data_IF_759759433088
#
_entry.id   IF_759759433088
#
_cell.length_a   1.000
_cell.length_b   1.000
_cell.length_c   1.000
_cell.angle_alpha   90.00
_cell.angle_beta   90.00
_cell.angle_gamma   90.00
#
_symmetry.space_group_name_H-M   'P 1'
#
loop_
_entity.id
_entity.type
_entity.pdbx_description
1 polymer ?
#
# COMPACT_ATOMS: atom_id res chain seq x y z
N UNK A 1 3.61 -7.51 15.84
CA UNK A 1 3.36 -5.97 15.12
C UNK A 1 4.50 -6.67 13.84
N UNK A 2 3.42 -5.99 12.60
CA UNK A 2 3.73 -6.43 11.40
C UNK A 2 4.63 -5.44 11.39
N UNK A 3 6.08 -5.71 10.41
CA UNK A 3 6.63 -5.17 10.01
C UNK A 3 6.87 -4.43 8.58
N UNK A 4 7.14 -3.23 8.67
CA UNK A 4 6.92 -2.79 7.44
C UNK A 4 7.86 -1.34 6.76
N UNK A 5 8.20 -0.46 5.85
CA UNK A 5 9.37 0.15 5.92
C UNK A 5 9.79 0.85 6.50
N UNK A 6 8.64 1.36 7.46
CA UNK A 6 9.18 2.37 8.17
C UNK A 6 8.12 1.95 9.83
N UNK A 7 8.81 2.62 11.11
CA UNK A 7 7.97 1.95 11.92
C UNK A 7 6.38 2.25 11.92
N UNK A 8 5.64 1.81 12.18
CA UNK A 8 4.19 1.83 12.23
C UNK A 8 3.35 2.17 13.92
N UNK A 9 4.29 1.97 14.29
CA UNK A 9 3.90 2.48 15.73
C UNK A 9 4.33 4.13 16.15
N UNK A 10 4.48 4.59 15.55
CA UNK A 10 5.13 5.91 15.80
C UNK A 10 4.51 6.72 14.74
N UNK A 11 3.28 7.52 16.07
CA UNK A 11 2.61 8.39 15.32
C UNK A 11 2.79 10.01 15.65
N UNK A 12 3.93 10.01 16.12
CA UNK A 12 4.48 11.22 16.31
C UNK A 12 5.68 11.49 15.34
N UNK A 13 5.81 11.20 14.00
CA UNK A 13 6.97 11.19 13.24
C UNK A 13 7.57 13.09 13.66
N UNK A 14 8.75 12.90 13.63
CA UNK A 14 9.86 14.52 13.62
C UNK A 14 10.60 14.43 12.46
N UNK A 15 10.64 15.24 11.55
CA UNK A 15 11.66 15.61 10.47
C UNK A 15 12.08 16.73 10.43
N UNK A 16 13.56 16.81 10.49
CA UNK A 16 14.44 18.66 10.63
C UNK A 16 14.05 19.52 10.15
N UNK A 17 13.31 19.17 9.14
CA UNK A 17 13.10 20.28 8.10
C UNK A 17 11.85 20.96 8.24
N UNK A 18 10.92 20.57 9.06
CA UNK A 18 9.42 21.33 9.43
C UNK A 18 9.28 22.49 9.45
N UNK A 19 9.93 23.06 9.59
CA UNK A 19 9.84 24.31 10.54
C UNK A 19 9.90 25.32 9.18
N UNK A 20 11.03 24.87 8.23
CA UNK A 20 11.31 25.96 7.19
C UNK A 20 10.29 25.77 5.78
N UNK A 21 9.69 24.71 5.89
CA UNK A 21 8.66 24.77 4.80
C UNK A 21 7.04 24.51 5.09
N UNK A 22 6.66 25.07 4.92
CA UNK A 22 5.19 25.28 4.98
C UNK A 22 4.54 24.24 4.71
N UNK A 23 4.49 23.95 3.78
CA UNK A 23 3.88 22.40 2.78
C UNK A 23 4.40 21.05 3.30
N UNK A 24 5.55 21.03 3.75
CA UNK A 24 5.87 19.94 4.49
C UNK A 24 5.57 20.05 5.80
N UNK A 25 5.21 21.07 6.91
CA UNK A 25 4.69 21.17 8.33
C UNK A 25 3.42 20.64 7.88
N UNK A 26 2.19 21.28 7.22
CA UNK A 26 0.88 20.57 7.01
C UNK A 26 0.79 18.91 6.19
N UNK A 27 1.89 18.57 5.45
CA UNK A 27 2.44 17.01 5.43
C UNK A 27 2.60 16.19 6.84
N UNK A 28 3.29 17.33 7.16
CA UNK A 28 3.56 16.04 8.64
C UNK A 28 2.17 16.58 9.52
N UNK A 29 1.65 17.43 9.61
CA UNK A 29 0.28 17.28 10.62
C UNK A 29 -0.27 16.49 10.16
N UNK A 30 -0.76 16.35 8.81
CA UNK A 30 -1.73 15.10 8.26
C UNK A 30 -1.23 13.71 8.69
N UNK A 31 0.23 13.66 8.90
CA UNK A 31 0.44 12.07 9.29
C UNK A 31 0.44 12.06 10.68
N UNK A 32 0.92 12.63 11.57
CA UNK A 32 0.15 12.48 13.07
C UNK A 32 -0.82 12.58 13.76
N UNK A 33 -2.11 12.77 12.44
CA UNK A 33 -3.61 12.51 12.88
C UNK A 33 -4.01 11.20 12.03
N UNK A 34 -2.90 9.95 11.99
CA UNK A 34 -2.90 8.70 11.44
C UNK A 34 -2.80 7.66 12.57
N UNK A 35 -3.48 6.83 12.36
CA UNK A 35 -3.04 5.76 13.70
C UNK A 35 -2.53 4.36 13.00
N UNK A 36 -1.97 4.36 12.26
CA UNK A 36 -1.13 3.47 11.28
C UNK A 36 -1.42 1.58 11.78
N UNK A 37 -1.00 1.70 13.42
CA UNK A 37 -1.30 0.43 13.90
C UNK A 37 -2.97 0.26 14.02
N UNK A 38 -3.48 1.21 14.28
CA UNK A 38 -5.41 0.49 14.49
C UNK A 38 -5.54 0.25 12.68
N UNK A 39 -4.96 1.67 11.71
CA UNK A 39 -5.47 1.48 10.31
C UNK A 39 -5.35 -0.27 10.03
N UNK A 40 -4.23 -0.75 10.61
CA UNK A 40 -3.80 -2.27 9.71
C UNK A 40 -4.63 -3.33 10.85
N UNK A 41 -4.53 -3.05 12.05
CA UNK A 41 -5.48 -3.87 12.88
C UNK A 41 -7.10 -3.97 12.12
N UNK A 42 -7.89 -2.79 11.64
CA UNK A 42 -8.89 -2.69 11.72
C UNK A 42 -9.19 -3.36 10.44
N UNK A 43 -7.59 -2.76 9.36
CA UNK A 43 -8.00 -3.60 7.85
C UNK A 43 -7.96 -5.29 7.70
N UNK A 44 -7.35 -5.60 8.51
CA UNK A 44 -7.39 -7.27 8.47
C UNK A 44 -8.36 -7.78 8.99
N UNK A 45 -8.74 -6.97 10.30
CA UNK A 45 -9.86 -7.91 11.22
C UNK A 45 -11.57 -7.73 10.37
N UNK A 46 -11.24 -6.18 9.63
CA UNK A 46 -12.41 -6.08 8.82
C UNK A 46 -12.24 -7.20 7.52
N UNK A 47 -11.27 -7.50 6.99
CA UNK A 47 -10.89 -8.60 5.85
C UNK A 47 -11.24 -9.58 5.97
N UNK A 48 -10.49 -10.23 7.26
CA UNK A 48 -11.56 -11.55 7.82
C UNK A 48 -12.66 -11.77 8.26
N UNK A 49 -13.13 -10.81 8.99
CA UNK A 49 -14.66 -10.71 9.51
C UNK A 49 -15.92 -11.29 7.98
N UNK A 50 -15.72 -10.33 6.84
CA UNK A 50 -16.32 -10.26 5.83
C UNK A 50 -16.09 -11.30 5.17
N UNK A 51 -14.60 -11.69 4.83
CA UNK A 51 -14.15 -13.16 4.05
C UNK A 51 -15.11 -14.38 4.96
N UNK A 52 -14.62 -14.57 6.18
CA UNK A 52 -15.69 -15.44 6.92
C UNK A 52 -17.40 -15.16 6.76
N UNK A 53 -17.72 -14.14 7.03
CA UNK A 53 -19.27 -13.91 6.65
C UNK A 53 -19.67 -13.96 5.01
N UNK A 54 -19.09 -13.79 4.41
CA UNK A 54 -19.24 -14.25 2.74
C UNK A 54 -19.03 -15.96 2.41
N UNK A 55 -18.12 -16.30 3.19
CA UNK A 55 -18.23 -18.20 2.97
C UNK A 55 -19.08 -18.44 3.43
N UNK A 56 -19.97 -18.02 4.47
CA UNK A 56 -21.11 -18.86 5.28
C UNK A 56 -22.26 -18.26 4.15
N UNK A 57 -22.48 -17.26 4.08
CA UNK A 57 -23.58 -16.60 3.40
C UNK A 57 -23.83 -17.46 1.74
N UNK A 58 -22.73 -17.47 1.30
CA UNK A 58 -22.72 -18.43 -0.52
C UNK A 58 -23.08 -20.20 -0.16
N UNK A 59 -22.87 -20.51 1.37
CA UNK A 59 -23.25 -21.57 1.33
C UNK A 59 -22.85 -23.16 0.77
N UNK A 60 -21.68 -23.10 0.22
CA UNK A 60 -20.93 -23.53 -1.07
C UNK A 60 -21.55 -23.33 -2.44
N UNK A 61 -21.88 -22.09 -2.62
CA UNK A 61 -21.83 -21.50 -4.12
C UNK A 61 -20.65 -21.10 -4.21
N UNK A 62 -19.70 -21.53 -5.33
CA UNK A 62 -18.11 -21.46 -5.73
C UNK A 62 -18.36 -19.84 -6.58
N UNK A 63 -19.57 -19.95 -7.65
CA UNK A 63 -19.64 -18.62 -8.26
C UNK A 63 -19.69 -17.36 -7.66
N UNK A 64 -20.31 -17.21 -6.99
CA UNK A 64 -20.65 -16.22 -5.69
C UNK A 64 -19.64 -15.90 -4.89
N UNK A 65 -19.15 -17.03 -4.06
CA UNK A 65 -17.54 -16.32 -3.28
C UNK A 65 -16.37 -16.04 -4.48
N UNK A 66 -16.76 -16.87 -5.69
CA UNK A 66 -14.88 -16.41 -6.91
C UNK A 66 -15.81 -14.79 -6.94
N UNK A 67 -16.83 -14.63 -7.00
CA UNK A 67 -16.71 -13.13 -7.61
C UNK A 67 -17.07 -12.25 -6.46
N UNK A 68 -17.33 -12.42 -5.39
CA UNK A 68 -16.80 -11.59 -3.73
C UNK A 68 -15.30 -12.07 -3.47
N UNK A 69 -14.35 -12.93 -4.10
CA UNK A 69 -12.91 -12.95 -3.81
C UNK A 69 -12.46 -11.80 -4.78
N UNK A 70 -12.46 -11.78 -5.99
CA UNK A 70 -12.45 -11.05 -7.12
C UNK A 70 -12.25 -9.30 -6.80
N UNK A 71 -13.56 -9.20 -6.01
CA UNK A 71 -13.62 -7.88 -6.11
C UNK A 71 -13.10 -7.48 -4.54
N UNK A 72 -13.01 -8.07 -3.32
CA UNK A 72 -12.19 -8.14 -2.34
C UNK A 72 -10.74 -8.07 -1.88
N UNK A 73 -10.23 -8.62 -2.94
CA UNK A 73 -9.15 -8.98 -3.21
C UNK A 73 -8.44 -9.29 -4.64
N UNK A 74 -8.35 -8.47 -5.05
CA UNK A 74 -8.17 -7.93 -6.59
C UNK A 74 -7.12 -8.61 -6.86
N UNK A 75 -5.99 -8.72 -5.83
CA UNK A 75 -4.30 -9.53 -6.46
C UNK A 75 -4.52 -10.80 -5.74
N UNK A 76 -4.87 -11.00 -4.09
CA UNK A 76 -4.62 -12.42 -3.87
C UNK A 76 -5.64 -13.29 -4.06
N UNK A 77 -6.42 -12.70 -4.50
CA UNK A 77 -7.48 -14.43 -4.74
C UNK A 77 -6.83 -14.99 -6.37
N UNK A 78 -5.95 -13.87 -6.70
CA UNK A 78 -4.99 -15.04 -7.87
C UNK A 78 -4.09 -15.93 -7.74
N UNK A 79 -3.78 -16.16 -6.74
CA UNK A 79 -2.62 -17.12 -6.04
C UNK A 79 -3.33 -17.86 -5.03
N UNK A 80 -4.03 -17.86 -4.06
CA UNK A 80 -5.26 -18.04 -3.16
C UNK A 80 -6.43 -17.97 -3.04
N UNK A 81 -6.82 -18.95 -2.87
CA UNK A 81 -8.55 -19.30 -2.46
C UNK A 81 -8.99 -18.83 -0.69
N UNK A 82 -10.33 -18.95 -0.50
CA UNK A 82 -11.23 -18.57 0.64
C UNK A 82 -10.46 -19.18 1.69
N UNK A 83 -10.48 -20.24 1.52
CA UNK A 83 -9.76 -20.75 2.76
C UNK A 83 -8.18 -20.79 3.17
N UNK A 84 -7.09 -20.86 2.20
CA UNK A 84 -6.16 -19.83 1.95
C UNK A 84 -5.58 -18.43 2.53
N UNK A 85 -6.69 -17.79 2.09
CA UNK A 85 -6.70 -16.35 2.24
C UNK A 85 -7.29 -16.52 3.83
N UNK A 86 -7.52 -16.58 4.14
CA UNK A 86 -8.35 -17.31 5.63
C UNK A 86 -7.31 -17.67 6.75
N UNK A 87 -6.68 -18.16 6.25
CA UNK A 87 -5.64 -18.89 7.04
C UNK A 87 -4.41 -17.95 7.37
N UNK A 88 -4.08 -17.06 5.91
CA UNK A 88 -3.19 -15.78 5.82
C UNK A 88 -3.53 -14.68 6.77
N UNK A 89 -5.23 -14.56 6.76
CA UNK A 89 -5.70 -13.40 7.31
C UNK A 89 -5.87 -13.21 9.18
N UNK A 90 -5.72 -14.54 8.96
CA UNK A 90 -5.70 -15.50 10.57
C UNK A 90 -3.77 -14.73 11.04
N UNK A 91 -3.28 -15.06 10.39
CA UNK A 91 -1.31 -15.17 10.87
C UNK A 91 -1.27 -13.77 10.55
N UNK A 92 -2.10 -12.88 9.92
CA UNK A 92 -1.65 -11.44 10.33
C UNK A 92 -2.18 -10.86 11.42
N UNK A 93 -3.27 -11.26 11.54
CA UNK A 93 -3.88 -10.75 12.53
C UNK A 93 -3.63 -10.79 13.84
N UNK A 94 -2.53 -11.98 13.77
CA UNK A 94 -2.07 -12.52 15.15
C UNK A 94 -1.24 -11.92 14.92
N UNK A 95 0.01 -11.83 13.94
CA UNK A 95 1.56 -11.39 14.13
C UNK A 95 0.97 -9.99 14.26
N UNK A 96 0.20 -9.10 13.35
CA UNK A 96 0.12 -7.64 13.67
C UNK A 96 0.07 -7.11 15.46
N UNK A 97 -1.05 -8.31 16.34
CA UNK A 97 -1.31 -8.33 17.84
C UNK A 97 0.15 -8.81 18.60
N UNK A 98 1.03 -9.56 17.95
CA UNK A 98 2.23 -9.68 18.78
C UNK A 98 2.91 -8.43 19.33
N UNK A 99 2.68 -7.58 20.10
CA UNK A 99 3.44 -6.50 20.66
C UNK A 99 5.17 -6.53 20.73
N UNK A 100 5.32 -7.70 21.24
CA UNK A 100 7.14 -7.94 21.94
C UNK A 100 7.79 -8.35 20.00
N UNK A 101 6.99 -8.10 19.35
CA UNK A 101 7.88 -9.36 17.89
C UNK A 101 7.46 -8.55 16.82
N UNK A 102 8.35 -7.98 15.86
CA UNK A 102 8.10 -7.85 14.63
C UNK A 102 8.14 -8.95 13.92
N UNK A 103 7.01 -9.14 12.91
CA UNK A 103 6.48 -9.96 12.11
C UNK A 103 7.08 -9.44 10.54
N UNK A 104 7.82 -9.97 9.90
CA UNK A 104 8.51 -9.37 8.72
C UNK A 104 7.43 -10.83 7.37
N UNK A 105 6.88 -9.96 6.46
CA UNK A 105 6.26 -10.29 5.82
C UNK A 105 7.13 -10.70 4.18
N UNK A 106 6.17 -11.88 3.76
CA UNK A 106 6.67 -12.41 2.35
C UNK A 106 5.58 -11.09 1.41
N UNK A 107 5.86 -11.19 0.14
CA UNK A 107 4.84 -10.76 -1.26
C UNK A 107 3.59 -11.27 -1.18
N UNK A 108 3.13 -12.61 -0.29
CA UNK A 108 1.85 -12.95 -0.86
C UNK A 108 0.99 -12.25 0.31
N UNK A 109 1.72 -12.08 1.84
CA UNK A 109 1.47 -11.50 2.81
C UNK A 109 1.16 -9.41 2.79
N UNK A 110 2.16 -9.24 1.85
CA UNK A 110 1.94 -7.90 1.45
C UNK A 110 1.18 -7.63 0.44
N UNK A 111 0.86 -8.43 -0.68
CA UNK A 111 -0.51 -8.43 -1.73
C UNK A 111 -1.76 -8.62 -0.66
N UNK A 112 -1.83 -9.41 0.09
CA UNK A 112 -3.12 -9.57 0.93
C UNK A 112 -3.38 -7.87 2.15
N UNK A 113 -1.81 -7.76 2.56
CA UNK A 113 -2.03 -6.62 3.93
C UNK A 113 -2.69 -5.44 2.31
N UNK A 114 -2.22 -5.32 1.00
CA UNK A 114 -2.51 -4.27 0.57
C UNK A 114 -4.31 -4.03 0.24
N UNK A 115 -4.67 -5.21 -0.38
CA UNK A 115 -5.58 -5.78 -0.64
C UNK A 115 -7.05 -5.30 0.41
N UNK A 116 -6.65 -5.58 1.63
CA UNK A 116 -7.31 -5.75 2.57
C UNK A 116 -7.52 -3.91 3.31
N UNK A 117 -6.32 -3.49 2.95
CA UNK A 117 -5.91 -1.70 3.42
C UNK A 117 -6.78 -1.26 2.69
N UNK A 118 -6.53 -1.31 1.35
CA UNK A 118 -7.26 -0.42 0.21
C UNK A 118 -8.86 -0.48 0.27
N UNK A 119 -9.20 -1.71 0.44
CA UNK A 119 -10.61 -1.90 1.18
C UNK A 119 -11.04 -1.03 2.17
N UNK A 120 -10.58 -1.15 3.03
CA UNK A 120 -10.63 -1.20 4.43
C UNK A 120 -10.83 0.53 4.33
N UNK A 121 -9.41 1.42 3.74
CA UNK A 121 -9.23 2.81 3.57
C UNK A 121 -10.74 3.27 2.68
N UNK A 122 -11.04 3.27 2.15
CA UNK A 122 -12.47 3.45 1.39
C UNK A 122 -13.69 3.54 2.10
N UNK A 123 -13.85 2.24 2.89
CA UNK A 123 -15.26 2.48 3.71
C UNK A 123 -14.97 3.38 5.20
N UNK A 124 -13.50 3.60 5.24
CA UNK A 124 -13.24 4.31 6.97
C UNK A 124 -13.41 5.92 6.18
N UNK A 125 -13.10 6.25 4.95
CA UNK A 125 -13.33 7.54 4.43
C UNK A 125 -15.14 7.86 4.32
N UNK A 126 -15.74 6.73 3.76
CA UNK A 126 -17.17 6.54 3.72
C UNK A 126 -17.79 7.19 4.80
N UNK A 127 -17.39 6.80 5.57
CA UNK A 127 -17.86 6.89 6.93
C UNK A 127 -17.44 8.04 7.89
N UNK A 128 -16.12 8.22 7.66
CA UNK A 128 -16.00 9.82 7.58
C UNK A 128 -16.67 11.01 7.46
N UNK A 129 -17.03 10.40 6.04
CA UNK A 129 -18.25 11.98 4.95
C UNK A 129 -19.55 11.31 6.07
N UNK A 130 -20.35 10.01 6.07
CA UNK A 130 -21.54 10.04 6.61
C UNK A 130 -21.95 9.91 8.13
N UNK A 131 -20.79 9.03 8.69
CA UNK A 131 -21.06 8.70 10.11
C UNK A 131 -19.74 8.81 10.51
N UNK A 132 -19.23 9.87 11.43
CA UNK A 132 -18.17 10.50 11.27
C UNK A 132 -18.16 9.76 12.91
N UNK A 133 -18.72 10.01 13.89
CA UNK A 133 -19.10 8.95 15.07
C UNK A 133 -18.39 7.47 15.22
N UNK A 134 -19.21 6.73 13.84
CA UNK A 134 -18.61 5.07 13.59
C UNK A 134 -17.23 5.24 13.19
N UNK A 135 -16.35 6.30 12.60
CA UNK A 135 -15.08 6.44 11.87
C UNK A 135 -14.72 6.51 13.02
N UNK A 136 -14.87 7.47 14.09
CA UNK A 136 -13.72 7.78 15.30
C UNK A 136 -14.14 6.08 15.82
N UNK A 137 -15.04 5.47 16.29
CA UNK A 137 -14.22 3.86 16.72
C UNK A 137 -13.51 3.19 16.56
N UNK A 138 -12.99 3.45 15.19
CA UNK A 138 -12.16 2.49 14.45
C UNK A 138 -10.56 3.11 15.03
N UNK A 139 -10.54 4.38 15.49
CA UNK A 139 -9.56 4.95 15.95
C UNK A 139 -8.30 5.25 15.10
N UNK A 140 -8.58 5.03 13.51
CA UNK A 140 -7.19 4.72 12.72
C UNK A 140 -6.79 6.25 11.90
N UNK A 141 -8.03 7.32 12.18
CA UNK A 141 -7.29 8.71 12.17
C UNK A 141 -8.42 9.92 13.13
N UNK A 142 -8.03 10.98 12.67
CA UNK A 142 -8.50 12.11 14.21
C UNK A 142 -9.49 12.71 13.23
N UNK A 143 -10.28 11.83 12.09
CA UNK A 143 -11.53 12.33 11.88
C UNK A 143 -11.30 13.22 10.24
N UNK A 144 -10.02 12.69 10.02
CA UNK A 144 -9.57 13.29 8.33
C UNK A 144 -9.53 11.54 7.32
N UNK A 145 -9.63 11.93 6.30
CA UNK A 145 -9.69 11.03 5.29
C UNK A 145 -8.43 10.46 5.15
N UNK A 146 -8.16 9.42 4.83
CA UNK A 146 -7.23 8.72 4.88
C UNK A 146 -6.25 8.29 3.28
N UNK A 147 -5.29 8.80 2.59
CA UNK A 147 -5.24 8.37 1.54
C UNK A 147 -4.55 7.37 1.49
N UNK A 148 -4.78 6.65 1.08
CA UNK A 148 -3.90 4.94 1.22
C UNK A 148 -2.84 5.51 -0.14
N UNK A 149 -2.95 6.42 -1.15
CA UNK A 149 -1.75 6.16 -1.86
C UNK A 149 -0.58 6.41 -0.98
N UNK A 150 -0.55 7.67 -0.64
CA UNK A 150 0.46 8.20 0.11
C UNK A 150 0.75 7.18 1.09
N UNK A 151 -0.08 6.44 1.90
CA UNK A 151 0.39 5.71 2.99
C UNK A 151 1.04 4.39 2.40
N UNK A 152 0.53 4.01 1.31
CA UNK A 152 1.21 2.82 0.58
C UNK A 152 2.91 3.04 0.09
N UNK A 153 2.84 4.75 -0.54
CA UNK A 153 4.07 4.99 -0.75
C UNK A 153 5.05 5.50 0.29
N UNK A 154 4.73 5.79 1.52
CA UNK A 154 5.66 5.18 2.84
C UNK A 154 5.95 4.17 3.54
N UNK A 155 5.17 3.65 3.49
CA UNK A 155 4.90 2.15 3.91
C UNK A 155 5.42 0.80 3.49
N UNK A 156 4.67 0.62 2.56
CA UNK A 156 4.88 -0.10 1.67
C UNK A 156 6.32 -0.59 1.36
N UNK A 157 7.50 -1.90 1.20
CA UNK A 157 8.64 -1.52 0.37
C UNK A 157 8.58 -1.46 -0.62
N UNK A 158 7.89 -2.38 -1.22
CA UNK A 158 7.76 -2.24 -3.00
C UNK A 158 6.68 -2.86 -3.19
N UNK A 159 5.77 -2.34 -4.14
CA UNK A 159 4.71 -3.12 -5.09
C UNK A 159 5.36 -3.96 -6.07
N UNK A 160 6.55 -4.90 -6.25
CA UNK A 160 6.53 -5.98 -7.03
C UNK A 160 5.47 -6.69 -7.14
N UNK A 161 4.78 -7.28 -6.04
CA UNK A 161 3.49 -7.91 -6.48
C UNK A 161 2.30 -7.47 -7.13
N UNK A 162 2.41 -6.29 -8.19
CA UNK A 162 1.70 -5.26 -8.67
C UNK A 162 1.81 -5.48 -10.53
N UNK A 163 3.21 -5.76 -10.62
CA UNK A 163 3.75 -5.99 -12.14
C UNK A 163 2.68 -6.74 -12.98
N UNK A 164 2.53 -5.81 -13.96
CA UNK A 164 1.80 -6.18 -14.94
C UNK A 164 0.22 -5.44 -14.78
N UNK A 165 -0.24 -4.99 -13.50
CA UNK A 165 -1.22 -4.88 -13.17
C UNK A 165 -0.98 -2.94 -13.35
N UNK A 166 -2.06 -2.02 -13.69
CA UNK A 166 -1.95 -0.53 -13.28
C UNK A 166 -2.06 -0.35 -11.56
N UNK A 167 -1.11 0.21 -11.66
CA UNK A 167 -0.65 1.15 -10.53
C UNK A 167 -1.59 2.52 -10.46
N UNK A 168 -3.07 2.23 -9.41
CA UNK A 168 -3.02 4.26 -9.25
C UNK A 168 -2.42 4.77 -9.31
N UNK A 169 -2.31 6.24 -9.89
CA UNK A 169 -1.26 7.55 -10.07
C UNK A 169 -0.54 7.84 -8.82
N UNK A 170 -1.11 7.42 -7.79
CA UNK A 170 -0.35 8.51 -6.82
C UNK A 170 0.82 7.14 -6.39
N UNK A 171 1.20 6.19 -7.03
CA UNK A 171 2.47 5.15 -6.50
C UNK A 171 3.83 5.54 -7.61
N UNK A 172 4.18 6.86 -7.88
CA UNK A 172 4.91 7.20 -8.69
C UNK A 172 6.19 6.05 -8.49
N UNK A 173 7.37 6.47 -7.64
CA UNK A 173 8.61 5.59 -7.82
C UNK A 173 8.04 4.07 -7.92
N UNK A 174 6.79 3.44 -6.96
CA UNK A 174 6.74 2.07 -7.20
C UNK A 174 5.83 2.02 -8.50
N UNK A 175 5.37 2.63 -9.48
CA UNK A 175 4.63 2.88 -10.71
C UNK A 175 5.77 2.64 -11.79
N UNK A 176 6.68 3.34 -11.45
CA UNK A 176 7.95 3.13 -12.61
C UNK A 176 8.66 2.60 -12.76
N UNK A 177 9.26 1.76 -10.86
CA UNK A 177 9.74 0.29 -10.89
C UNK A 177 9.05 -0.25 -11.65
N UNK A 178 7.74 -0.49 -11.30
CA UNK A 178 6.87 -2.25 -11.89
C UNK A 178 6.95 -2.17 -13.38
N UNK A 179 7.25 -0.83 -13.77
CA UNK A 179 7.15 -0.83 -15.55
C UNK A 179 8.18 -1.10 -16.17
N UNK A 180 8.80 -0.45 -15.37
CA UNK A 180 10.74 -0.50 -16.31
C UNK A 180 10.76 -2.39 -15.82
N UNK A 181 10.49 -2.92 -14.73
CA UNK A 181 10.41 -4.70 -14.88
C UNK A 181 9.25 -4.95 -16.07
N UNK A 182 8.16 -5.02 -16.12
CA UNK A 182 6.96 -5.20 -17.16
C UNK A 182 7.55 -4.72 -18.53
N UNK A 183 8.26 -4.02 -19.06
CA UNK A 183 9.23 -3.83 -20.31
C UNK A 183 10.21 -4.66 -20.35
N UNK A 184 11.05 -4.61 -19.41
CA UNK A 184 12.08 -5.85 -19.72
C UNK A 184 11.64 -7.13 -19.65
N UNK A 185 10.94 -7.61 -19.32
CA UNK A 185 10.06 -8.83 -18.92
C UNK A 185 9.48 -9.05 -20.50
N UNK A 186 8.03 -8.29 -20.97
CA UNK A 186 7.69 -8.38 -22.09
C UNK A 186 8.67 -8.26 -23.36
N UNK A 187 9.70 -7.49 -23.12
CA UNK A 187 11.30 -7.43 -24.24
C UNK A 187 11.69 -8.81 -24.34
N UNK A 188 11.86 -9.95 -23.42
CA UNK A 188 12.49 -11.02 -23.41
C UNK A 188 11.09 -11.88 -23.75
N UNK A 189 9.40 -11.64 -23.42
CA UNK A 189 8.48 -12.59 -24.13
C UNK A 189 8.78 -12.66 -25.41
N UNK A 190 8.80 -11.25 -26.37
CA UNK A 190 8.87 -10.91 -27.01
C UNK A 190 9.66 -11.49 -27.97
N UNK A 191 11.02 -11.93 -27.57
CA UNK A 191 11.92 -13.13 -28.10
C UNK A 191 11.88 -14.85 -28.24
N UNK A 192 10.67 -14.90 -27.49
CA UNK A 192 10.12 -16.29 -27.46
C UNK A 192 10.34 -16.45 -26.16
N UNK A 193 10.77 -16.12 -25.37
CA UNK A 193 10.99 -16.63 -24.02
C UNK A 193 9.70 -16.78 -23.02
N UNK A 194 9.50 -18.03 -22.54
CA UNK A 194 8.61 -17.74 -21.25
C UNK A 194 8.60 -16.98 -20.16
N UNK A 195 7.26 -16.48 -19.54
CA UNK A 195 7.14 -15.99 -18.43
C UNK A 195 7.90 -16.21 -17.27
N UNK A 196 8.41 -17.56 -17.18
CA UNK A 196 9.25 -17.62 -15.94
C UNK A 196 10.79 -17.09 -16.19
N UNK A 197 11.36 -17.60 -17.50
CA UNK A 197 12.33 -17.03 -18.02
C UNK A 197 12.81 -16.21 -18.10
N UNK A 198 11.42 -15.02 -18.63
CA UNK A 198 11.80 -14.28 -18.87
C UNK A 198 12.13 -13.21 -17.11
N UNK A 199 11.48 -13.76 -16.55
CA UNK A 199 11.08 -13.24 -14.98
C UNK A 199 12.36 -13.60 -14.10
N UNK A 200 13.16 -14.87 -14.59
CA UNK A 200 14.14 -15.19 -14.11
C UNK A 200 15.34 -14.74 -14.34
N UNK A 201 15.50 -14.35 -15.73
CA UNK A 201 16.67 -13.03 -16.19
C UNK A 201 16.69 -11.60 -15.96
N UNK A 202 15.25 -11.33 -15.05
CA UNK A 202 15.45 -10.08 -14.18
C UNK A 202 15.36 -9.76 -13.19
N UNK A 203 15.72 -11.26 -12.33
CA UNK A 203 15.72 -11.69 -11.06
C UNK A 203 16.50 -10.36 -9.94
N UNK A 204 17.72 -10.80 -10.75
CA UNK A 204 19.12 -10.04 -10.01
C UNK A 204 19.15 -8.80 -10.41
N UNK A 205 18.83 -8.41 -11.27
CA UNK A 205 18.96 -6.65 -11.83
C UNK A 205 18.29 -5.43 -11.00
N UNK A 206 16.81 -6.30 -10.45
CA UNK A 206 15.77 -6.08 -9.69
C UNK A 206 15.54 -6.36 -8.33
N UNK A 207 16.19 -7.51 -7.66
CA UNK A 207 16.64 -8.23 -6.68
C UNK A 207 14.82 -8.94 -6.27
N UNK A 208 14.37 -9.32 -7.18
CA UNK A 208 13.14 -9.82 -7.14
C UNK A 208 13.46 -11.39 -6.21
N UNK A 209 12.82 -11.13 -4.95
CA UNK A 209 12.88 -12.37 -4.36
C UNK A 209 11.38 -13.45 -4.49
N UNK A 210 12.26 -14.91 -4.61
CA UNK A 210 11.62 -16.06 -4.52
C UNK A 210 10.15 -15.90 -4.70
N UNK A 211 9.62 -15.36 -3.84
CA UNK A 211 8.14 -15.35 -3.45
C UNK A 211 7.49 -14.16 -4.35
N UNK A 212 8.22 -12.95 -4.53
CA UNK A 212 7.50 -12.28 -5.40
C UNK A 212 7.26 -12.92 -7.05
N UNK A 213 8.65 -14.00 -7.48
CA UNK A 213 8.29 -14.08 -8.53
C UNK A 213 6.99 -15.58 -8.31
N UNK A 214 6.93 -16.13 -7.39
CA UNK A 214 6.03 -17.05 -7.54
C UNK A 214 4.58 -16.12 -7.14
N UNK A 215 4.42 -15.46 -6.89
CA UNK A 215 3.15 -14.32 -6.72
C UNK A 215 2.68 -13.90 -8.53
N UNK A 216 3.97 -13.60 -8.99
CA UNK A 216 3.52 -12.95 -10.46
C UNK A 216 3.59 -14.16 -11.52
N UNK A 217 3.44 -15.18 -11.47
CA UNK A 217 3.47 -16.48 -11.95
C UNK A 217 1.85 -17.31 -11.61
N UNK A 218 1.85 -16.44 -10.25
CA UNK A 218 0.23 -17.70 -10.08
C UNK A 218 0.45 -18.75 -9.15
N UNK A 219 1.76 -19.08 -8.91
CA UNK A 219 1.97 -20.48 -8.32
C UNK A 219 1.06 -20.19 -7.03
N UNK A 220 0.91 -21.42 -6.56
CA UNK A 220 -0.09 -21.99 -5.41
C UNK A 220 1.04 -21.50 -4.44
N UNK A 221 0.41 -21.43 -2.98
CA UNK A 221 1.00 -21.35 -1.50
C UNK A 221 1.41 -22.38 -1.10
N UNK A 222 2.89 -22.15 -0.88
CA UNK A 222 3.58 -23.54 -0.18
C UNK A 222 3.03 -23.42 1.19
N UNK A 223 3.18 -24.50 2.13
CA UNK A 223 3.33 -24.35 4.26
C UNK A 223 4.30 -23.59 4.57
N UNK A 224 5.64 -23.43 3.76
CA UNK A 224 6.76 -22.40 3.70
C UNK A 224 6.56 -21.46 4.02
N UNK A 225 5.94 -20.49 2.64
CA UNK A 225 5.68 -19.50 1.95
C UNK A 225 4.15 -18.76 3.09
N UNK A 226 3.76 -19.65 4.05
CA UNK A 226 2.62 -19.19 5.12
C UNK A 226 3.65 -18.50 5.95
N UNK A 227 4.58 -18.77 6.18
CA UNK A 227 5.35 -18.59 7.47
C UNK A 227 5.96 -16.73 7.66
N UNK A 228 5.71 -16.61 8.94
CA UNK A 228 5.88 -14.76 8.96
C UNK A 228 7.39 -14.78 9.89
N UNK A 229 8.33 -13.87 9.54
CA UNK A 229 9.43 -14.26 10.35
C UNK A 229 9.65 -13.52 11.74
N UNK A 230 10.22 -13.89 12.72
CA UNK A 230 9.85 -12.87 14.11
C UNK A 230 11.23 -12.11 14.28
N UNK A 231 11.38 -11.20 14.33
CA UNK A 231 12.36 -10.68 15.09
C UNK A 231 11.49 -9.92 16.56
N UNK A 232 12.44 -9.14 17.68
CA UNK A 232 12.44 -9.18 18.75
C UNK A 232 12.33 -7.77 18.41
N UNK A 233 11.19 -6.92 19.32
CA UNK A 233 10.74 -5.42 19.20
C UNK A 233 11.86 -4.45 19.61
N UNK A 234 13.04 -5.18 20.40
CA UNK A 234 14.23 -4.52 20.83
C UNK A 234 15.22 -4.45 19.36
N UNK A 235 15.18 -5.21 18.64
CA UNK A 235 16.36 -5.20 17.65
C UNK A 235 15.70 -3.99 16.93
N UNK A 236 16.91 -3.17 15.96
CA UNK A 236 17.13 -2.04 15.74
C UNK A 236 17.01 -2.30 14.15
N UNK A 237 15.42 -2.93 13.84
CA UNK A 237 15.13 -3.52 12.23
C UNK A 237 15.13 -1.78 11.41
N UNK A 238 14.48 -0.56 12.26
CA UNK A 238 14.57 1.08 11.83
C UNK A 238 15.68 1.49 12.16
N UNK A 239 16.57 1.26 12.36
CA UNK A 239 17.59 2.17 12.84
C UNK A 239 18.55 2.66 11.29
N UNK A 240 18.89 2.06 10.73
CA UNK A 240 19.23 2.83 8.84
C UNK A 240 18.29 3.48 8.93
N UNK A 241 17.10 3.69 9.52
CA UNK A 241 16.04 5.20 8.24
C UNK A 241 16.43 6.05 9.51
N UNK A 242 17.44 6.16 10.33
CA UNK A 242 17.28 7.55 11.35
C UNK A 242 18.69 7.85 11.33
N UNK A 243 19.62 7.02 11.07
CA UNK A 243 21.18 7.26 10.53
C UNK A 243 21.24 8.63 9.67
N UNK A 244 22.31 9.59 10.54
CA UNK A 244 22.50 10.57 8.92
C UNK A 244 23.65 10.02 8.76
N UNK A 245 23.68 9.77 7.15
CA UNK A 245 25.04 9.53 6.72
C UNK A 245 25.64 11.12 6.08
N UNK A 246 26.70 11.83 6.79
CA UNK A 246 27.69 11.87 6.10
C UNK A 246 28.27 11.50 4.72
N UNK A 247 27.87 12.38 3.55
CA UNK A 247 28.16 12.52 2.26
C UNK A 247 28.66 11.33 1.40
N UNK A 248 27.28 10.65 0.70
CA UNK A 248 27.40 9.13 -0.12
C UNK A 248 26.28 9.03 -0.89
N UNK A 249 25.33 10.01 -0.58
CA UNK A 249 24.21 10.67 -1.90
C UNK A 249 24.13 11.84 -1.95
N UNK A 250 24.58 12.10 -3.14
CA UNK A 250 24.86 13.66 -3.54
C UNK A 250 23.73 14.84 -3.60
N UNK A 251 22.58 14.34 -2.52
CA UNK A 251 21.96 15.27 -2.09
C UNK A 251 21.07 15.19 -0.87
N UNK A 252 21.59 13.82 -0.24
CA UNK A 252 21.57 13.87 1.45
C UNK A 252 22.48 14.57 2.46
N UNK A 253 23.00 15.48 2.27
CA UNK A 253 24.11 15.66 3.23
C UNK A 253 23.42 16.05 4.44
N UNK A 254 23.65 15.16 5.60
CA UNK A 254 23.41 15.48 7.01
C UNK A 254 21.29 15.11 7.17
N UNK A 255 21.09 14.15 5.83
CA UNK A 255 19.82 14.05 5.85
C UNK A 255 19.43 12.46 6.67
N UNK A 256 18.41 12.12 7.08
CA UNK A 256 17.79 10.39 7.38
C UNK A 256 17.19 10.21 6.41
N UNK A 257 16.91 9.11 6.06
CA UNK A 257 16.11 8.18 5.22
C UNK A 257 15.03 8.66 5.56
N UNK A 258 14.93 8.84 6.48
CA UNK A 258 13.21 9.28 6.92
C UNK A 258 13.12 10.50 6.58
N UNK A 259 13.60 11.54 6.72
CA UNK A 259 13.54 12.56 6.68
C UNK A 259 13.64 13.17 4.97
N UNK A 260 14.33 12.13 4.38
CA UNK A 260 14.15 12.06 2.55
C UNK A 260 12.84 11.62 2.48
N UNK A 261 12.10 10.72 3.14
CA UNK A 261 11.03 9.88 2.53
C UNK A 261 10.15 10.45 2.86
N UNK A 262 10.00 11.60 4.26
CA UNK A 262 8.56 12.41 4.23
C UNK A 262 8.94 13.82 3.19
N UNK A 263 9.74 14.16 3.06
CA UNK A 263 10.09 14.94 1.95
C UNK A 263 9.54 14.84 0.74
N UNK A 264 10.06 13.62 -0.01
CA UNK A 264 9.68 13.30 -1.06
C UNK A 264 7.98 13.16 -1.30
N UNK A 265 7.21 12.31 -0.01
CA UNK A 265 6.02 12.56 0.12
C UNK A 265 4.82 13.22 0.16
N UNK A 266 5.56 15.12 1.10
CA UNK A 266 5.30 15.82 0.82
C UNK A 266 5.09 16.47 -0.67
N UNK A 267 6.03 16.12 -1.53
CA UNK A 267 6.36 16.98 -2.80
C UNK A 267 5.21 16.48 -4.06
N UNK A 268 5.13 14.98 -3.49
CA UNK A 268 4.50 14.51 -4.38
C UNK A 268 3.04 14.32 -3.82
N UNK A 269 2.58 14.57 -2.76
CA UNK A 269 1.06 14.96 -2.32
C UNK A 269 0.78 16.62 -2.69
N UNK A 270 1.62 17.72 -2.47
CA UNK A 270 1.58 18.73 -3.66
C UNK A 270 1.37 18.36 -5.48
N UNK A 271 2.22 17.93 -5.39
CA UNK A 271 1.89 17.66 -7.03
C UNK A 271 0.57 17.44 -7.36
N UNK A 272 -0.25 16.12 -6.37
CA UNK A 272 -1.05 15.88 -6.99
C UNK A 272 -2.38 16.44 -6.43
N UNK A 273 -1.96 17.60 -5.20
CA UNK A 273 -3.01 18.75 -5.22
C UNK A 273 -3.45 19.60 -6.39
N UNK A 274 -2.08 19.77 -7.12
CA UNK A 274 -2.29 21.00 -8.11
C UNK A 274 -2.61 20.17 -9.40
N UNK A 275 -2.60 19.03 -9.65
CA UNK A 275 -3.12 18.58 -10.69
C UNK A 275 -4.36 18.37 -10.19
N UNK A 276 -5.07 17.73 -9.13
CA UNK A 276 -6.27 18.08 -9.19
C UNK A 276 -6.91 19.48 -9.38
N UNK A 277 -6.26 20.77 -9.05
CA UNK A 277 -6.60 21.85 -9.52
C UNK A 277 -6.79 22.47 -11.13
N UNK A 278 -5.99 21.73 -11.29
CA UNK A 278 -5.78 22.29 -12.87
C UNK A 278 -6.52 21.45 -13.57
N UNK A 279 -7.23 19.94 -13.29
CA UNK A 279 -8.28 19.31 -13.67
C UNK A 279 -9.74 19.83 -13.38
N UNK A 280 -9.71 20.36 -11.88
CA UNK A 280 -11.18 21.27 -12.24
C UNK A 280 -11.01 22.68 -12.72
N UNK A 281 -9.71 23.31 -12.63
CA UNK A 281 -10.13 24.49 -13.83
C UNK A 281 -10.87 24.11 -14.91
N UNK A 282 -10.15 22.82 -15.70
CA UNK A 282 -10.28 22.79 -17.15
C UNK A 282 -12.06 22.42 -17.02
N UNK A 283 -12.04 21.60 -16.26
CA UNK A 283 -13.50 21.22 -15.90
C UNK A 283 -15.07 22.30 -15.82
N UNK A 284 -14.28 23.40 -15.05
CA UNK A 284 -15.25 24.86 -14.88
C UNK A 284 -15.00 25.44 -15.86
N UNK A 285 -14.19 25.59 -16.89
CA UNK A 285 -13.90 26.18 -17.98
C UNK A 285 -14.88 25.00 -18.88
N UNK A 286 -14.99 24.16 -19.09
CA UNK A 286 -16.21 23.35 -19.84
C UNK A 286 -17.64 23.99 -19.48
N UNK A 287 -17.77 23.64 -18.46
CA UNK A 287 -19.04 23.44 -17.73
C UNK A 287 -19.49 25.29 -17.57
N UNK A 288 -18.83 26.19 -17.90
CA UNK A 288 -18.69 27.48 -18.41
C UNK A 288 -19.11 27.85 -19.71
N UNK A 289 -18.47 26.72 -20.62
CA UNK A 289 -18.88 26.93 -21.95
C UNK A 289 -20.19 26.17 -22.55
N UNK A 290 -20.44 25.29 -21.89
CA UNK A 290 -21.81 24.76 -22.11
C UNK A 290 -22.71 25.29 -21.27
N UNK A 291 -22.70 26.21 -20.55
CA UNK A 291 -23.58 26.88 -19.47
C UNK A 291 -23.79 28.03 -20.84
N UNK A 292 -23.03 28.80 -21.35
CA UNK A 292 -22.73 29.99 -22.43
C UNK A 292 -23.68 29.45 -23.69
N UNK A 293 -23.77 28.49 -24.32
CA UNK A 293 -23.86 27.66 -25.53
C UNK A 293 -25.47 27.39 -25.40
N UNK A 294 -25.97 27.11 -24.31
CA UNK A 294 -27.62 26.94 -23.76
C UNK A 294 -27.99 28.19 -23.90
N UNK A 295 -27.63 28.97 -23.14
CA UNK A 295 -28.09 30.92 -22.84
C UNK A 295 -28.16 31.34 -24.01
N UNK A 296 -27.84 30.96 -25.23
CA UNK A 296 -28.15 31.70 -26.84
C UNK A 296 -28.67 30.97 -28.06
N UNK A 297 -29.81 30.10 -26.93
CA UNK A 297 -31.01 29.51 -27.74
C UNK A 297 -32.50 29.76 -26.83
#
# INVERSE_FOLDING_TARGET
MLAFAKDITQNQPKISKESDEDELKQYMEYQRKLNHERLIYHALDYAKTHLLLNIKKTDGDTRQLGDYLQKAFPISHRFADAETLMILLRKLVNGHSASNNWCRMNAYYHALVFDSMKRFVKIHNQLIQKAPEKAKEYGASEGIEIDFGDWTYLYFPDLDFHIGHDLDYTHYPFAKRNKAIEDEINKKMKTGSSMEDALKSVENQYELDDVTMKVLLGKPINPEDTELFFTSTENPIYEALTETEDGKWGMMDGESLLDHSYYMGSHLKVWEWRKLEEVEAEVEEILNELNKKSSTT
#
